data_IF_154376472686
#
_entry.id   IF_154376472686
#
_cell.length_a   1.000
_cell.length_b   1.000
_cell.length_c   1.000
_cell.angle_alpha   90.00
_cell.angle_beta   90.00
_cell.angle_gamma   90.00
#
_symmetry.space_group_name_H-M   'P 1'
#
loop_
_entity.id
_entity.type
_entity.pdbx_description
1 polymer ?
#
# COMPACT_ATOMS: atom_id res chain seq x y z
N UNK A 1 3.02 -34.19 1.11
CA UNK A 1 3.21 -32.89 1.67
C UNK A 1 4.39 -33.02 2.59
N UNK A 2 5.37 -32.57 1.71
CA UNK A 2 7.01 -32.23 2.30
C UNK A 2 6.99 -31.17 3.21
N UNK A 3 7.76 -30.79 4.24
CA UNK A 3 8.67 -30.46 5.50
C UNK A 3 8.93 -28.82 5.07
N UNK A 4 8.46 -28.63 3.93
CA UNK A 4 9.95 -27.15 3.09
C UNK A 4 9.02 -25.70 3.53
N UNK A 5 7.69 -25.82 3.96
CA UNK A 5 7.02 -24.66 4.08
C UNK A 5 7.29 -23.53 5.21
N UNK A 6 8.59 -23.47 5.85
CA UNK A 6 8.85 -22.79 6.91
C UNK A 6 10.10 -21.66 6.26
N UNK A 7 9.74 -20.70 6.16
CA UNK A 7 10.76 -19.26 5.49
C UNK A 7 11.93 -19.02 7.02
N UNK A 8 12.91 -19.60 6.63
CA UNK A 8 14.16 -18.79 7.63
C UNK A 8 14.02 -17.59 6.84
N UNK A 9 14.57 -16.88 8.69
CA UNK A 9 14.53 -15.29 8.26
C UNK A 9 15.67 -14.65 7.29
N UNK A 10 16.49 -15.97 7.42
CA UNK A 10 17.71 -15.27 6.13
C UNK A 10 17.34 -15.39 5.02
N UNK A 11 16.09 -15.96 4.34
CA UNK A 11 15.48 -15.99 3.31
C UNK A 11 14.10 -14.66 3.38
N UNK A 12 13.96 -14.21 4.23
CA UNK A 12 12.82 -13.12 4.43
C UNK A 12 13.70 -11.93 4.29
N UNK A 13 15.30 -11.88 4.66
CA UNK A 13 15.58 -10.07 4.51
C UNK A 13 16.21 -10.41 3.44
N UNK A 14 15.77 -9.73 2.20
CA UNK A 14 16.39 -9.43 0.75
C UNK A 14 17.76 -8.12 1.26
N UNK A 15 18.70 -8.22 0.33
CA UNK A 15 19.70 -6.96 0.79
C UNK A 15 18.93 -5.72 0.02
N UNK A 16 17.69 -5.56 -0.31
CA UNK A 16 16.86 -4.44 -0.78
C UNK A 16 16.30 -4.13 0.57
N UNK A 17 15.88 -4.93 1.52
CA UNK A 17 15.05 -4.70 2.53
C UNK A 17 16.05 -4.07 3.46
N UNK A 18 16.86 -5.39 3.55
CA UNK A 18 18.20 -4.30 4.44
C UNK A 18 18.35 -2.95 4.24
N UNK A 19 18.71 -2.55 3.15
CA UNK A 19 19.44 -1.72 2.69
C UNK A 19 17.85 -0.56 3.26
N UNK A 20 16.76 -0.70 2.72
CA UNK A 20 15.54 0.47 3.12
C UNK A 20 15.68 0.89 4.52
N UNK A 21 15.52 -0.27 5.16
CA UNK A 21 15.63 -0.03 6.97
C UNK A 21 17.01 0.22 7.23
N UNK A 22 18.44 0.32 6.85
CA UNK A 22 19.47 1.28 7.15
C UNK A 22 19.15 2.70 6.69
N UNK A 23 18.38 2.78 5.40
CA UNK A 23 18.30 4.17 5.13
C UNK A 23 16.95 4.74 5.86
N UNK A 24 16.08 4.11 6.01
CA UNK A 24 14.62 4.81 7.34
C UNK A 24 15.31 4.87 8.38
N UNK A 25 16.33 4.38 8.80
CA UNK A 25 16.77 4.40 10.30
C UNK A 25 17.73 5.41 10.42
N UNK A 26 18.84 5.49 9.42
CA UNK A 26 19.50 6.58 9.52
C UNK A 26 19.20 8.08 9.20
N UNK A 27 18.08 8.42 8.57
CA UNK A 27 17.08 9.45 8.52
C UNK A 27 16.26 9.67 9.75
N UNK A 28 15.96 8.88 10.28
CA UNK A 28 14.82 8.48 11.57
C UNK A 28 15.79 8.91 12.78
N UNK A 29 17.04 8.78 13.01
CA UNK A 29 18.03 9.15 13.82
C UNK A 29 18.30 10.18 13.43
N UNK A 30 18.70 11.29 12.70
CA UNK A 30 18.58 12.20 12.35
C UNK A 30 17.50 13.11 12.26
N UNK A 31 16.35 12.93 12.31
CA UNK A 31 15.64 14.07 12.64
C UNK A 31 15.39 13.66 14.39
N UNK A 32 15.35 12.40 15.17
CA UNK A 32 15.04 12.72 16.68
C UNK A 32 16.40 13.16 16.97
N UNK A 33 17.69 13.35 16.47
CA UNK A 33 18.55 13.77 17.18
C UNK A 33 18.50 15.55 17.36
N UNK A 34 17.44 16.02 16.88
CA UNK A 34 16.90 17.69 16.74
C UNK A 34 16.38 17.93 18.37
N UNK A 35 16.34 16.84 19.32
CA UNK A 35 15.94 17.31 20.48
C UNK A 35 14.12 17.59 20.17
N UNK A 36 13.38 16.66 19.85
CA UNK A 36 12.13 16.83 19.71
C UNK A 36 11.32 15.85 20.74
N UNK A 37 10.36 17.10 21.62
CA UNK A 37 9.80 16.47 22.86
C UNK A 37 8.39 15.53 22.60
N UNK A 38 7.64 15.93 21.40
CA UNK A 38 6.87 15.08 20.79
C UNK A 38 6.87 14.07 19.93
N UNK A 39 7.15 12.72 19.80
CA UNK A 39 7.40 12.01 18.86
C UNK A 39 6.19 11.70 18.56
N UNK A 40 4.97 12.04 18.48
CA UNK A 40 3.65 11.54 18.03
C UNK A 40 3.69 11.90 16.14
N UNK A 41 4.64 12.66 15.45
CA UNK A 41 4.85 13.20 13.94
C UNK A 41 5.46 12.02 13.70
N UNK A 42 6.52 11.60 14.43
CA UNK A 42 7.23 10.50 13.61
C UNK A 42 6.12 8.98 13.62
N UNK A 43 5.08 9.00 14.04
CA UNK A 43 4.85 7.68 14.04
C UNK A 43 3.95 7.74 12.62
N UNK A 44 3.82 8.70 11.71
CA UNK A 44 3.44 8.55 10.65
C UNK A 44 4.33 7.94 9.48
N UNK A 45 5.62 8.71 9.85
CA UNK A 45 6.76 7.65 8.89
C UNK A 45 6.41 6.45 8.99
N UNK A 46 6.73 5.99 10.16
CA UNK A 46 6.96 4.73 10.84
C UNK A 46 5.66 3.75 10.47
N UNK A 47 4.68 4.23 10.02
CA UNK A 47 3.44 3.50 10.07
C UNK A 47 3.46 3.39 8.33
N UNK A 48 3.80 4.19 7.61
CA UNK A 48 4.19 4.58 6.11
C UNK A 48 5.44 3.30 5.62
N UNK A 49 6.38 3.16 6.74
CA UNK A 49 7.44 2.48 6.47
C UNK A 49 6.92 0.68 6.44
N UNK A 50 6.21 0.84 7.58
CA UNK A 50 6.11 -0.35 8.34
C UNK A 50 5.07 -1.12 7.03
N UNK A 51 4.29 -0.60 5.81
CA UNK A 51 3.11 -0.71 5.25
C UNK A 51 4.43 -1.33 3.58
N UNK A 52 5.28 -0.22 3.69
CA UNK A 52 6.40 -0.58 2.80
C UNK A 52 7.20 -1.95 3.05
N UNK A 53 7.38 -2.23 4.16
CA UNK A 53 8.38 -3.61 4.52
C UNK A 53 7.15 -4.37 4.14
N UNK A 54 5.95 -4.58 4.38
CA UNK A 54 4.75 -5.63 3.99
C UNK A 54 4.86 -5.99 2.60
N UNK A 55 5.05 -4.95 1.81
CA UNK A 55 4.48 -5.29 0.21
C UNK A 55 5.96 -5.82 0.18
N UNK A 56 6.91 -5.28 0.10
CA UNK A 56 8.32 -5.76 -0.06
C UNK A 56 8.27 -7.13 0.33
N UNK A 57 8.15 -7.43 1.68
CA UNK A 57 7.84 -9.20 2.29
C UNK A 57 7.48 -9.68 1.06
N UNK A 58 5.99 -9.07 0.62
CA UNK A 58 4.89 -9.75 -0.39
C UNK A 58 5.27 -10.48 -1.57
N UNK A 59 6.74 -9.50 -2.23
CA UNK A 59 6.83 -9.20 -3.44
C UNK A 59 8.07 -10.27 -3.71
N UNK A 60 9.27 -9.98 -2.57
CA UNK A 60 10.12 -10.97 -2.93
C UNK A 60 9.50 -12.87 -2.48
N UNK A 61 8.31 -12.89 -1.88
CA UNK A 61 8.16 -14.05 -1.38
C UNK A 61 7.18 -14.78 -3.04
N UNK A 62 6.93 -13.76 -3.70
CA UNK A 62 6.10 -13.74 -4.76
C UNK A 62 6.19 -15.28 -5.42
N UNK A 63 7.88 -15.27 -6.22
CA UNK A 63 8.27 -16.63 -6.97
C UNK A 63 7.59 -17.72 -5.81
N UNK A 64 7.62 -18.14 -5.33
CA UNK A 64 7.44 -18.74 -4.38
C UNK A 64 5.61 -19.81 -4.62
N UNK A 65 5.05 -18.69 -5.02
CA UNK A 65 3.23 -18.85 -5.64
C UNK A 65 3.42 -18.84 -7.20
N UNK A 66 4.76 -18.38 -7.59
CA UNK A 66 4.80 -19.12 -9.15
C UNK A 66 4.99 -20.42 -9.40
N UNK A 67 4.00 -21.52 -9.24
CA UNK A 67 3.77 -22.85 -9.55
C UNK A 67 3.83 -22.66 -11.32
N UNK A 68 4.86 -23.47 -11.23
CA UNK A 68 5.46 -24.02 -12.66
C UNK A 68 4.93 -22.64 -14.24
N UNK A 69 6.28 -22.31 -14.48
CA UNK A 69 6.69 -21.64 -16.20
C UNK A 69 5.56 -20.78 -16.54
N UNK A 70 5.54 -19.22 -15.38
CA UNK A 70 4.80 -18.07 -16.07
C UNK A 70 3.61 -18.35 -16.67
N UNK A 71 2.75 -19.32 -16.79
CA UNK A 71 1.66 -19.53 -17.56
C UNK A 71 0.25 -18.69 -16.68
N UNK A 72 0.23 -18.94 -15.19
CA UNK A 72 -0.51 -18.44 -14.71
C UNK A 72 0.29 -16.97 -13.62
N UNK A 73 0.29 -15.59 -13.77
CA UNK A 73 0.40 -14.90 -13.00
C UNK A 73 -0.79 -14.45 -12.13
N UNK A 74 -0.91 -14.70 -11.01
CA UNK A 74 -1.66 -14.68 -10.07
C UNK A 74 -1.51 -13.57 -9.28
N UNK A 75 -2.22 -12.39 -9.49
CA UNK A 75 -1.48 -11.20 -8.64
C UNK A 75 -2.75 -10.14 -7.95
N UNK A 76 -3.23 -10.58 -6.72
CA UNK A 76 -4.52 -10.01 -6.09
C UNK A 76 -4.43 -8.34 -5.67
N UNK A 77 -3.10 -8.57 -5.36
CA UNK A 77 -3.30 -6.90 -4.56
C UNK A 77 -2.00 -5.86 -5.39
N UNK A 78 -1.80 -6.34 -7.01
CA UNK A 78 -1.75 -5.42 -8.00
C UNK A 78 0.16 -5.27 -8.09
N UNK A 79 0.74 -4.39 -8.25
CA UNK A 79 2.31 -4.66 -8.27
C UNK A 79 2.77 -3.90 -6.64
N UNK A 80 2.53 -5.47 -5.97
CA UNK A 80 3.43 -5.11 -4.74
C UNK A 80 4.72 -4.47 -4.35
N UNK A 81 5.86 -4.47 -5.38
CA UNK A 81 6.78 -3.56 -5.28
C UNK A 81 6.93 -2.45 -6.01
N UNK A 82 5.86 -2.18 -6.83
CA UNK A 82 5.13 -0.34 -6.97
C UNK A 82 5.08 -0.28 -5.84
N UNK A 83 3.66 -0.45 -4.83
CA UNK A 83 3.63 -0.22 -3.31
C UNK A 83 4.43 0.14 -2.45
N UNK A 84 5.85 -1.18 -1.85
CA UNK A 84 6.17 -0.87 -1.68
C UNK A 84 7.18 0.34 -1.51
N UNK A 85 7.80 0.57 -2.94
CA UNK A 85 8.64 1.59 -3.51
C UNK A 85 7.36 2.87 -3.50
N UNK A 86 6.13 3.08 -3.58
CA UNK A 86 5.92 4.02 -2.88
C UNK A 86 5.16 4.46 -1.44
N UNK A 87 5.56 3.52 -1.06
CA UNK A 87 5.59 4.01 0.53
C UNK A 87 6.73 4.14 1.95
N UNK A 88 8.16 3.39 0.69
CA UNK A 88 9.34 3.62 1.28
C UNK A 88 9.49 5.20 0.56
N UNK A 89 9.32 5.87 -0.40
CA UNK A 89 9.53 7.43 -0.68
C UNK A 89 8.77 7.96 0.08
N UNK A 90 7.20 7.64 0.46
CA UNK A 90 6.84 8.55 0.89
C UNK A 90 7.03 8.60 2.79
N UNK A 91 7.39 7.58 2.98
CA UNK A 91 8.53 7.38 4.49
C UNK A 91 9.24 8.56 5.23
N UNK A 92 10.47 8.25 3.74
CA UNK A 92 11.40 8.66 3.95
C UNK A 92 10.94 10.62 3.56
N UNK A 93 9.58 10.89 2.58
CA UNK A 93 9.39 12.49 2.72
C UNK A 93 8.82 12.43 3.67
N UNK A 94 8.31 12.02 4.39
CA UNK A 94 7.82 12.16 5.68
C UNK A 94 8.89 12.62 6.43
N UNK A 95 9.51 11.91 6.98
CA UNK A 95 11.12 12.21 7.63
C UNK A 95 11.88 13.07 7.43
N UNK A 96 12.48 13.59 6.03
CA UNK A 96 12.69 14.62 5.50
C UNK A 96 12.17 16.04 5.80
N UNK A 97 11.03 15.86 5.72
CA UNK A 97 9.59 16.92 6.14
C UNK A 97 9.65 17.48 7.71
N UNK A 98 9.61 16.00 8.37
CA UNK A 98 10.18 16.76 9.79
C UNK A 98 11.41 17.18 10.27
N UNK A 99 12.29 16.33 9.54
CA UNK A 99 13.70 17.33 9.77
C UNK A 99 13.73 18.56 9.74
N UNK A 100 13.31 18.86 8.30
CA UNK A 100 13.34 20.12 7.74
C UNK A 100 12.24 20.82 9.23
N UNK A 101 11.01 20.68 9.09
CA UNK A 101 10.19 21.26 10.45
C UNK A 101 11.44 21.46 11.76
N UNK A 102 11.70 20.41 12.24
CA UNK A 102 12.37 20.97 13.37
C UNK A 102 13.69 21.27 13.33
N UNK A 103 14.38 21.41 11.87
CA UNK A 103 15.01 22.79 11.85
C UNK A 103 14.71 23.83 11.39
N UNK A 104 13.80 23.85 10.67
CA UNK A 104 13.42 25.60 10.87
C UNK A 104 12.80 26.12 12.05
N UNK A 105 12.16 25.37 13.11
CA UNK A 105 11.58 25.48 14.34
C UNK A 105 12.86 25.92 15.22
N UNK A 106 14.32 25.85 15.38
CA UNK A 106 15.45 26.39 15.89
C UNK A 106 15.80 27.39 14.87
N UNK A 107 15.78 27.48 14.00
CA UNK A 107 16.50 28.66 12.87
C UNK A 107 16.23 30.17 12.40
N UNK A 108 14.65 29.58 12.37
CA UNK A 108 13.20 30.37 11.78
C UNK A 108 12.27 30.45 12.45
N UNK A 109 12.36 30.10 13.66
CA UNK A 109 10.77 30.69 14.17
C UNK A 109 9.78 30.90 14.19
N UNK A 110 9.71 32.22 13.81
CA UNK A 110 8.77 32.98 12.79
C UNK A 110 7.93 32.60 11.76
N UNK A 111 8.84 31.72 10.87
CA UNK A 111 8.30 31.04 9.76
C UNK A 111 7.61 29.65 10.21
N UNK A 112 7.68 29.00 10.78
CA UNK A 112 6.70 28.01 11.68
C UNK A 112 5.79 28.90 12.28
N UNK A 113 5.66 29.79 13.21
CA UNK A 113 4.66 30.59 13.88
C UNK A 113 3.74 31.03 12.64
N UNK A 114 4.22 31.87 11.43
CA UNK A 114 3.55 32.36 10.60
C UNK A 114 2.87 31.32 9.64
N UNK A 115 3.43 30.30 9.27
CA UNK A 115 2.88 29.02 8.07
C UNK A 115 2.52 28.12 8.70
N UNK A 116 2.78 27.76 9.92
CA UNK A 116 2.23 26.40 10.78
C UNK A 116 1.17 25.57 10.10
N UNK A 117 0.34 26.19 9.49
CA UNK A 117 -1.07 26.08 8.44
C UNK A 117 -0.50 25.09 7.32
N UNK A 118 0.47 25.81 6.34
CA UNK A 118 1.14 24.86 5.38
C UNK A 118 1.66 23.98 5.61
N UNK A 119 2.46 23.87 6.71
CA UNK A 119 3.49 22.55 7.17
C UNK A 119 2.52 21.35 7.51
N UNK A 120 1.48 21.86 8.63
CA UNK A 120 0.16 20.46 8.49
C UNK A 120 -0.55 19.98 7.61
N UNK A 121 -0.84 21.10 6.66
CA UNK A 121 -1.70 20.55 5.62
C UNK A 121 -0.25 19.76 4.60
N UNK A 122 0.20 19.89 4.04
CA UNK A 122 1.37 19.55 3.54
C UNK A 122 1.46 17.97 4.11
N UNK A 123 2.21 18.13 5.50
CA UNK A 123 2.42 16.91 6.06
C UNK A 123 1.06 15.91 6.11
N UNK A 124 0.21 16.17 6.28
CA UNK A 124 -1.05 15.61 6.16
C UNK A 124 -1.13 14.88 5.10
N UNK A 125 -1.31 15.36 3.67
CA UNK A 125 -1.27 15.27 2.48
C UNK A 125 -0.60 14.16 1.88
N UNK A 126 0.81 14.64 2.53
CA UNK A 126 1.60 13.83 2.05
C UNK A 126 1.49 12.07 2.55
N UNK A 127 1.31 12.03 3.80
CA UNK A 127 0.94 11.02 4.53
C UNK A 127 -0.42 10.09 4.02
N UNK A 128 -1.70 11.05 3.65
CA UNK A 128 -2.78 10.84 3.55
C UNK A 128 -2.77 10.10 1.71
N UNK A 129 -2.48 10.59 1.10
CA UNK A 129 -1.77 10.88 -0.38
C UNK A 129 -1.55 9.64 -0.82
N UNK A 130 -0.12 8.88 0.50
CA UNK A 130 0.36 7.93 -0.07
C UNK A 130 -0.42 6.25 0.13
N UNK A 131 -1.41 6.60 1.11
CA UNK A 131 -2.61 5.55 1.12
C UNK A 131 -3.73 5.39 -0.48
N UNK A 132 -4.16 6.81 -0.58
CA UNK A 132 -4.69 6.83 -2.06
C UNK A 132 -3.78 6.49 -2.98
N UNK A 133 -2.46 6.24 -3.29
CA UNK A 133 -1.72 6.30 -4.36
C UNK A 133 -1.66 4.97 -5.02
N UNK A 134 -2.08 3.88 -3.48
CA UNK A 134 -1.84 2.71 -4.10
C UNK A 134 -3.15 2.13 -5.11
N UNK A 135 -4.14 3.00 -4.97
CA UNK A 135 -5.40 2.48 -5.59
C UNK A 135 -5.70 2.79 -7.01
N UNK A 136 -5.01 3.95 -7.24
CA UNK A 136 -4.62 4.63 -8.46
C UNK A 136 -4.66 3.42 -9.46
N UNK A 137 -3.62 2.65 -9.30
CA UNK A 137 -3.12 1.59 -9.93
C UNK A 137 -3.55 0.38 -10.11
N UNK A 138 -4.45 -0.14 -8.77
CA UNK A 138 -4.15 -1.45 -8.47
C UNK A 138 -5.39 -1.91 -9.78
N UNK A 139 -6.82 -1.44 -10.84
CA UNK A 139 -6.89 -1.65 -12.23
C UNK A 139 -6.17 -1.92 -13.06
N UNK A 140 -4.61 -1.41 -12.98
CA UNK A 140 -3.59 -2.16 -13.76
C UNK A 140 -2.72 -3.27 -13.64
N UNK A 141 -2.73 -3.29 -12.18
CA UNK A 141 -2.12 -4.64 -11.78
C UNK A 141 -2.65 -5.93 -11.07
N UNK A 142 -3.74 -5.53 -10.08
CA UNK A 142 -4.94 -6.68 -10.08
C UNK A 142 -4.85 -7.68 -11.47
N UNK A 143 -4.73 -8.53 -11.48
CA UNK A 143 -5.32 -9.63 -12.42
C UNK A 143 -4.59 -11.18 -12.57
N UNK A 144 -5.72 -12.16 -12.71
CA UNK A 144 -4.70 -13.06 -13.37
C UNK A 144 -4.65 -13.56 -14.55
N UNK A 145 -3.11 -13.26 -14.88
CA UNK A 145 -2.62 -13.56 -16.00
C UNK A 145 -2.60 -15.08 -17.01
N UNK A 146 -3.04 -15.57 -17.62
CA UNK A 146 -2.46 -16.74 -17.75
C UNK A 146 -2.08 -16.24 -19.57
N UNK A 147 -0.37 -16.99 -19.62
CA UNK A 147 0.05 -15.85 -20.60
C UNK A 147 0.43 -17.64 -21.36
N UNK A 148 -0.09 -17.80 -22.49
CA UNK A 148 -0.27 -18.87 -23.39
C UNK A 148 1.08 -18.88 -24.43
N UNK A 149 1.91 -18.00 -24.37
CA UNK A 149 2.79 -17.80 -25.60
C UNK A 149 4.50 -18.10 -25.12
N UNK A 150 4.76 -18.83 -23.77
CA UNK A 150 5.63 -19.63 -23.47
C UNK A 150 5.69 -21.02 -24.11
N UNK A 151 4.20 -21.75 -24.12
CA UNK A 151 4.61 -23.05 -24.62
C UNK A 151 4.65 -23.15 -25.52
N UNK A 152 5.11 -23.75 -25.95
CA UNK A 152 5.99 -24.27 -28.03
C UNK A 152 4.43 -24.32 -28.28
N UNK A 153 3.82 -24.38 -28.15
CA UNK A 153 2.19 -24.75 -28.85
C UNK A 153 1.53 -23.63 -30.35
N UNK A 154 1.90 -24.60 -31.43
CA UNK A 154 1.78 -23.58 -32.19
C UNK A 154 0.38 -23.19 -32.06
N UNK A 155 -0.26 -21.54 -32.06
CA UNK A 155 -1.21 -21.13 -31.96
C UNK A 155 -1.78 -20.69 -32.75
N UNK A 156 -3.52 -21.48 -33.52
CA UNK A 156 -4.39 -21.03 -34.26
C UNK A 156 -4.42 -19.85 -34.18
N UNK A 157 -5.29 -18.96 -35.34
CA UNK A 157 -5.43 -17.55 -34.82
C UNK A 157 -6.63 -17.30 -34.20
N UNK A 158 -7.46 -18.51 -33.73
CA UNK A 158 -8.66 -18.22 -32.86
C UNK A 158 -8.21 -18.26 -31.66
N UNK A 159 -7.33 -18.77 -31.08
CA UNK A 159 -6.24 -18.56 -29.74
C UNK A 159 -5.71 -17.05 -29.42
N UNK A 160 -5.97 -16.39 -30.17
CA UNK A 160 -5.40 -14.56 -30.26
C UNK A 160 -6.63 -13.97 -29.50
N UNK A 161 -8.01 -14.42 -29.27
CA UNK A 161 -9.10 -14.08 -28.46
C UNK A 161 -8.67 -14.74 -26.91
N UNK A 162 -7.27 -15.84 -26.70
CA UNK A 162 -7.16 -16.00 -24.97
C UNK A 162 -6.15 -15.24 -24.91
N UNK A 163 -5.27 -14.01 -25.28
CA UNK A 163 -4.56 -13.78 -25.10
C UNK A 163 -4.80 -12.61 -23.70
N UNK A 164 -5.90 -12.93 -22.85
CA UNK A 164 -5.56 -12.10 -21.37
C UNK A 164 -7.22 -12.81 -20.99
N UNK A 165 -6.76 -13.67 -20.02
CA UNK A 165 -8.41 -13.79 -19.23
C UNK A 165 -8.19 -12.99 -18.32
N UNK A 166 -8.22 -11.75 -18.39
CA UNK A 166 -8.56 -10.77 -16.98
C UNK A 166 -9.75 -10.65 -17.27
N UNK A 167 -11.15 -11.19 -17.16
CA UNK A 167 -12.13 -10.84 -17.29
C UNK A 167 -12.84 -11.33 -16.04
N UNK A 168 -12.43 -12.57 -15.33
CA UNK A 168 -12.42 -12.54 -14.05
C UNK A 168 -12.70 -11.52 -13.10
N UNK A 169 -11.77 -10.63 -12.89
CA UNK A 169 -11.97 -9.46 -11.98
C UNK A 169 -13.07 -7.92 -12.54
N UNK A 170 -14.22 -7.96 -11.37
CA UNK A 170 -14.91 -7.27 -11.87
C UNK A 170 -14.50 -5.62 -11.78
N UNK A 171 -14.00 -5.20 -13.01
CA UNK A 171 -13.54 -3.75 -13.08
C UNK A 171 -14.09 -2.73 -12.71
N UNK A 172 -15.47 -2.75 -12.63
CA UNK A 172 -16.75 -1.82 -11.83
C UNK A 172 -16.31 -1.89 -10.22
N UNK A 173 -15.93 -2.82 -9.67
CA UNK A 173 -15.73 -3.28 -8.62
C UNK A 173 -14.02 -2.20 -8.06
N UNK A 174 -13.64 -2.60 -9.24
CA UNK A 174 -12.00 -1.98 -8.51
C UNK A 174 -12.51 -0.55 -8.58
N UNK A 175 -12.83 -0.03 -9.82
CA UNK A 175 -12.79 1.39 -10.18
C UNK A 175 -14.49 2.13 -9.01
N UNK A 176 -15.18 1.63 -8.03
CA UNK A 176 -15.64 1.91 -7.25
C UNK A 176 -14.98 2.01 -5.52
N UNK A 177 -13.75 0.60 -5.58
CA UNK A 177 -12.69 1.07 -4.45
C UNK A 177 -11.83 2.13 -4.70
N UNK A 178 -10.79 2.02 -6.04
CA UNK A 178 -10.32 3.17 -5.99
C UNK A 178 -11.00 4.84 -6.14
N UNK A 179 -12.90 5.02 -6.39
CA UNK A 179 -13.82 5.94 -6.43
C UNK A 179 -13.73 6.38 -4.63
N UNK A 180 -14.29 5.33 -3.86
CA UNK A 180 -13.89 5.31 -2.23
C UNK A 180 -12.70 6.20 -1.84
N UNK A 181 -11.56 5.58 -2.00
CA UNK A 181 -10.88 5.97 -1.66
C UNK A 181 -10.25 7.42 -1.87
N UNK A 182 -10.60 7.33 -3.02
CA UNK A 182 -10.52 9.35 -3.47
C UNK A 182 -11.48 9.99 -2.27
N UNK A 183 -12.10 9.46 -2.57
CA UNK A 183 -13.16 10.27 -2.15
C UNK A 183 -13.00 10.89 -0.30
N UNK A 184 -12.95 9.52 0.62
CA UNK A 184 -12.15 9.75 1.68
C UNK A 184 -10.51 10.68 1.77
N UNK A 185 -10.15 10.12 0.78
CA UNK A 185 -8.59 10.94 0.66
C UNK A 185 -8.86 12.46 0.54
N UNK A 186 -10.08 13.11 -0.23
CA UNK A 186 -10.85 14.53 -0.24
C UNK A 186 -11.05 15.03 0.85
N UNK A 187 -12.19 13.98 1.40
CA UNK A 187 -12.74 14.69 2.59
C UNK A 187 -11.74 14.57 3.63
N UNK A 188 -10.86 13.92 3.91
CA UNK A 188 -9.97 14.21 5.10
C UNK A 188 -9.39 14.98 4.89
N UNK A 189 -8.54 15.65 4.04
CA UNK A 189 -7.64 16.46 3.82
C UNK A 189 -8.18 17.54 3.75
N UNK A 190 -9.87 18.31 3.18
CA UNK A 190 -11.01 19.41 3.48
C UNK A 190 -11.03 19.43 4.51
N UNK A 191 -11.45 17.99 5.40
CA UNK A 191 -11.74 18.29 6.66
C UNK A 191 -10.43 18.77 7.42
N UNK A 192 -9.08 18.40 7.78
CA UNK A 192 -8.01 18.66 7.90
C UNK A 192 -7.76 20.60 7.78
N UNK A 193 -8.11 20.61 6.23
CA UNK A 193 -7.93 22.39 6.33
C UNK A 193 -8.35 23.01 6.83
N UNK A 194 -10.10 22.46 7.47
CA UNK A 194 -10.78 23.27 7.70
C UNK A 194 -10.78 23.72 9.08
N UNK A 195 -10.89 22.03 9.58
CA UNK A 195 -10.02 22.55 11.28
C UNK A 195 -8.80 23.09 12.12
N UNK A 196 -7.75 22.71 11.16
CA UNK A 196 -6.67 23.08 11.39
C UNK A 196 -6.69 24.97 10.87
N UNK A 197 -7.95 25.07 10.44
CA UNK A 197 -7.58 26.84 9.95
C UNK A 197 -8.62 27.49 11.42
N UNK A 198 -9.49 26.88 11.65
CA UNK A 198 -10.52 27.19 12.62
C UNK A 198 -9.54 26.90 14.30
N UNK A 199 -8.93 26.30 14.51
CA UNK A 199 -8.31 25.83 15.62
C UNK A 199 -7.33 26.88 15.35
N UNK A 200 -6.59 27.26 14.48
CA UNK A 200 -5.22 28.56 14.26
C UNK A 200 -6.05 30.05 15.04
N UNK A 201 -7.32 29.88 14.38
CA UNK A 201 -7.85 31.18 14.51
C UNK A 201 -8.89 30.98 16.16
N UNK A 202 -8.04 30.08 16.59
CA UNK A 202 -8.93 29.77 18.25
C UNK A 202 -10.69 29.41 18.61
N UNK A 203 -10.85 29.22 17.39
CA UNK A 203 -12.46 28.70 17.77
C UNK A 203 -13.01 27.43 17.93
N UNK A 204 -11.80 26.38 18.00
CA UNK A 204 -12.14 25.19 18.00
C UNK A 204 -10.43 24.87 19.07
N UNK A 205 -10.71 23.67 20.40
CA UNK A 205 -9.48 23.54 20.87
C UNK A 205 -8.06 22.85 19.99
N UNK A 206 -7.22 22.76 20.55
CA UNK A 206 -6.46 21.54 19.75
C UNK A 206 -5.30 21.40 20.59
N UNK A 207 -4.38 20.38 20.00
CA UNK A 207 -2.87 19.66 21.03
C UNK A 207 -1.77 20.87 20.48
N UNK A 208 -0.75 21.34 21.25
CA UNK A 208 0.45 22.00 21.24
C UNK A 208 1.09 21.50 20.94
N UNK A 209 2.20 21.05 19.93
CA UNK A 209 3.29 19.71 20.05
C UNK A 209 4.36 21.09 20.10
N UNK A 210 5.35 20.61 20.84
CA UNK A 210 7.03 21.19 21.00
C UNK A 210 7.79 20.83 20.17
N UNK A 211 7.95 21.46 19.66
CA UNK A 211 9.14 22.01 18.10
C UNK A 211 10.29 21.77 19.01
N UNK A 212 11.55 21.31 18.17
CA UNK A 212 12.12 21.57 18.79
C UNK A 212 13.72 22.70 19.08
N UNK A 213 12.44 23.76 18.31
CA UNK A 213 13.31 25.36 18.41
C UNK A 213 12.04 25.70 19.42
N UNK A 214 11.07 25.71 19.74
CA UNK A 214 10.19 25.86 20.71
C UNK A 214 10.25 26.57 21.76
N UNK A 215 10.07 28.16 22.16
CA UNK A 215 10.32 28.67 22.89
C UNK A 215 11.65 29.56 23.40
N UNK A 216 12.45 29.90 21.62
CA UNK A 216 13.37 30.41 21.12
C UNK A 216 12.63 31.54 20.59
N UNK A 217 12.97 32.95 20.92
CA UNK A 217 12.16 34.15 20.60
C UNK A 217 11.22 33.99 20.88
N UNK A 218 10.55 33.47 22.18
CA UNK A 218 9.32 33.22 22.27
C UNK A 218 8.49 32.84 21.52
N UNK A 219 8.78 31.78 20.86
CA UNK A 219 8.35 30.77 19.66
C UNK A 219 7.33 29.65 20.30
N UNK A 220 5.82 29.45 19.82
CA UNK A 220 4.89 28.43 20.17
C UNK A 220 5.02 27.34 20.15
N UNK A 221 4.57 25.98 20.62
CA UNK A 221 4.36 24.88 20.00
C UNK A 221 3.69 25.04 18.63
N UNK A 222 3.79 23.97 17.94
CA UNK A 222 2.86 23.58 16.81
C UNK A 222 1.41 23.32 17.61
N UNK A 223 0.45 24.08 17.03
CA UNK A 223 -0.85 23.75 17.71
C UNK A 223 -1.72 23.53 16.19
N UNK A 224 -2.15 21.56 16.55
CA UNK A 224 -3.06 21.16 15.86
C UNK A 224 -4.07 20.44 16.28
N UNK A 225 -5.23 20.30 15.22
CA UNK A 225 -6.53 19.81 16.05
C UNK A 225 -6.28 18.38 16.38
N UNK A 226 -6.98 17.88 16.98
CA UNK A 226 -7.34 16.76 17.39
C UNK A 226 -7.54 15.47 16.61
N UNK A 227 -7.34 16.36 15.32
CA UNK A 227 -8.35 15.20 14.17
C UNK A 227 -6.79 14.81 13.52
N UNK A 228 -5.65 14.97 14.23
CA UNK A 228 -4.64 14.33 13.35
C UNK A 228 -4.49 12.93 14.09
N UNK A 229 -5.27 12.53 15.28
CA UNK A 229 -5.26 11.07 16.02
C UNK A 229 -5.84 10.39 15.02
N UNK A 230 -7.28 10.72 14.64
CA UNK A 230 -7.92 9.91 13.78
C UNK A 230 -7.64 9.73 12.37
N UNK A 231 -6.75 10.62 11.64
CA UNK A 231 -6.23 10.68 10.76
C UNK A 231 -4.89 9.36 10.60
N UNK A 232 -4.27 9.60 11.64
CA UNK A 232 -3.35 8.45 11.54
C UNK A 232 -3.70 6.90 11.16
N UNK A 233 -5.39 6.94 12.09
CA UNK A 233 -6.01 5.66 11.67
C UNK A 233 -6.40 5.48 10.63
N UNK A 234 -7.39 6.28 10.31
CA UNK A 234 -8.59 5.98 8.96
C UNK A 234 -7.67 5.98 7.66
N UNK A 235 -6.90 6.54 7.10
CA UNK A 235 -5.74 5.93 6.11
C UNK A 235 -5.31 4.38 6.02
N UNK A 236 -4.66 4.33 7.20
CA UNK A 236 -4.20 2.90 7.05
C UNK A 236 -5.22 1.50 7.34
N UNK A 237 -6.40 1.94 7.91
CA UNK A 237 -7.42 1.06 8.42
C UNK A 237 -8.13 0.50 7.07
N UNK A 238 -8.48 1.67 6.17
CA UNK A 238 -9.37 1.95 5.20
C UNK A 238 -8.49 0.90 4.39
N UNK A 239 -7.57 1.45 3.89
CA UNK A 239 -6.14 0.43 3.10
C UNK A 239 -6.08 -1.04 3.32
N UNK A 240 -6.33 -1.49 4.24
CA UNK A 240 -6.98 -2.81 5.12
C UNK A 240 -8.03 -3.20 4.93
N UNK A 241 -9.49 -3.07 5.05
CA UNK A 241 -10.44 -3.02 4.54
C UNK A 241 -10.49 -2.91 3.13
N UNK A 242 -10.06 -2.48 2.03
CA UNK A 242 -10.22 -2.15 0.79
C UNK A 242 -9.66 -3.45 0.24
N UNK A 243 -8.14 -3.58 0.26
CA UNK A 243 -7.39 -4.87 0.04
C UNK A 243 -7.89 -6.10 0.50
N UNK A 244 -8.87 -6.14 2.02
CA UNK A 244 -9.42 -7.42 2.19
C UNK A 244 -10.70 -7.68 1.16
N UNK A 245 -11.43 -6.65 0.84
CA UNK A 245 -12.27 -6.64 0.17
C UNK A 245 -12.12 -7.12 -1.23
N UNK A 246 -10.85 -6.55 -1.60
CA UNK A 246 -10.47 -6.51 -3.16
C UNK A 246 -10.30 -8.15 -3.28
N UNK A 247 -9.36 -9.04 -1.82
CA UNK A 247 -8.63 -10.07 -2.22
C UNK A 247 -9.62 -11.20 -1.92
N UNK A 248 -10.93 -11.20 -0.99
CA UNK A 248 -12.09 -11.75 -0.99
C UNK A 248 -13.01 -11.45 -2.11
N UNK A 249 -12.76 -10.66 -3.22
CA UNK A 249 -13.39 -10.53 -4.50
C UNK A 249 -13.27 -11.47 -5.42
N UNK A 250 -11.45 -11.40 -5.62
CA UNK A 250 -10.69 -12.40 -5.93
C UNK A 250 -10.66 -13.89 -5.82
N UNK A 251 -11.38 -14.66 -4.55
CA UNK A 251 -11.26 -15.85 -4.39
C UNK A 251 -12.58 -16.38 -4.33
N UNK A 252 -13.67 -15.57 -4.46
CA UNK A 252 -15.04 -15.56 -5.18
C UNK A 252 -14.90 -16.03 -6.78
N UNK A 253 -13.80 -16.65 -7.57
CA UNK A 253 -14.12 -16.95 -8.62
C UNK A 253 -15.06 -18.48 -8.75
N UNK A 254 -15.78 -17.97 -9.57
CA UNK A 254 -16.47 -19.20 -10.11
C UNK A 254 -15.96 -19.73 -10.64
N UNK A 255 -16.06 -21.76 -10.50
CA UNK A 255 -15.71 -22.54 -11.48
C UNK A 255 -16.35 -22.89 -12.34
N UNK A 256 -17.47 -23.17 -12.61
CA UNK A 256 -18.16 -22.76 -13.68
C UNK A 256 -17.23 -21.54 -15.42
N UNK A 257 -16.94 -20.58 -14.66
CA UNK A 257 -16.41 -19.17 -15.52
C UNK A 257 -15.29 -19.53 -16.11
N UNK A 258 -14.54 -20.27 -15.03
CA UNK A 258 -13.11 -20.68 -15.67
C UNK A 258 -13.14 -22.10 -16.55
N UNK A 259 -14.07 -23.12 -16.13
CA UNK A 259 -14.38 -24.47 -17.21
C UNK A 259 -14.72 -24.05 -18.50
N UNK A 260 -15.95 -22.77 -18.14
CA UNK A 260 -16.34 -22.44 -19.37
C UNK A 260 -15.01 -21.95 -20.32
N UNK A 261 -14.16 -21.24 -19.69
CA UNK A 261 -13.15 -20.35 -20.46
C UNK A 261 -11.81 -21.74 -20.59
N UNK A 262 -11.79 -22.71 -20.30
CA UNK A 262 -10.81 -23.45 -20.58
C UNK A 262 -11.17 -25.01 -21.55
N UNK A 263 -12.53 -24.63 -21.63
CA UNK A 263 -13.10 -25.46 -22.71
C UNK A 263 -12.61 -25.24 -24.18
N UNK A 264 -11.62 -24.38 -24.54
CA UNK A 264 -11.04 -24.03 -25.56
C UNK A 264 -9.40 -24.57 -25.77
N UNK A 265 -9.26 -24.59 -24.58
CA UNK A 265 -7.81 -25.04 -24.63
C UNK A 265 -7.45 -26.22 -24.22
N UNK A 266 -6.33 -26.53 -24.71
CA UNK A 266 -5.55 -28.47 -24.86
C UNK A 266 -5.57 -28.99 -23.66
N UNK A 267 -5.88 -30.29 -22.95
CA UNK A 267 -6.38 -30.79 -21.95
C UNK A 267 -5.22 -30.26 -20.55
N UNK A 268 -3.34 -30.83 -21.40
CA UNK A 268 -2.30 -30.30 -20.56
C UNK A 268 -2.58 -28.80 -20.12
N UNK A 269 -3.35 -28.14 -20.86
CA UNK A 269 -3.12 -26.59 -20.14
C UNK A 269 -3.72 -26.41 -19.33
N UNK A 270 -5.05 -26.98 -19.26
CA UNK A 270 -6.32 -27.13 -18.68
C UNK A 270 -6.12 -27.68 -17.37
N UNK A 271 -5.43 -28.80 -17.44
CA UNK A 271 -5.07 -29.53 -16.08
C UNK A 271 -3.98 -28.40 -15.32
N UNK A 272 -3.09 -27.83 -16.08
CA UNK A 272 -1.81 -26.85 -15.25
C UNK A 272 -2.62 -26.03 -14.97
N UNK A 273 -3.71 -25.27 -15.60
CA UNK A 273 -4.54 -23.85 -14.83
C UNK A 273 -5.21 -24.21 -13.82
N UNK A 274 -5.90 -25.45 -13.94
CA UNK A 274 -6.64 -25.96 -12.71
C UNK A 274 -6.10 -26.23 -11.45
N UNK A 275 -4.74 -26.60 -11.61
CA UNK A 275 -4.03 -26.93 -10.65
C UNK A 275 -3.29 -26.14 -9.86
N UNK A 276 -3.17 -24.47 -11.06
CA UNK A 276 -2.85 -22.92 -9.93
C UNK A 276 -4.12 -22.89 -9.77
N UNK A 277 -5.10 -22.80 -10.04
CA UNK A 277 -6.42 -22.05 -9.31
C UNK A 277 -6.58 -23.06 -8.61
N UNK A 278 -6.09 -24.69 -7.86
CA UNK A 278 -6.92 -25.20 -6.77
C UNK A 278 -5.80 -24.67 -5.84
N UNK A 279 -4.39 -24.48 -6.04
CA UNK A 279 -3.66 -23.98 -5.06
C UNK A 279 -4.14 -22.60 -4.61
N UNK A 280 -4.77 -21.50 -5.19
CA UNK A 280 -5.45 -20.30 -5.16
C UNK A 280 -6.63 -20.17 -4.13
N UNK A 281 -7.82 -21.53 -4.58
CA UNK A 281 -8.52 -21.53 -4.10
C UNK A 281 -8.91 -22.55 -3.61
N UNK A 282 -9.48 -23.13 -2.28
CA UNK A 282 -9.93 -23.86 -1.87
C UNK A 282 -10.93 -24.61 -2.11
N UNK A 283 -12.10 -23.73 -2.90
CA UNK A 283 -13.21 -24.48 -3.77
C UNK A 283 -12.91 -25.56 -4.67
N UNK A 284 -11.85 -25.12 -5.44
CA UNK A 284 -11.98 -25.65 -6.44
C UNK A 284 -11.29 -27.62 -5.85
N UNK A 285 -10.75 -27.47 -5.18
CA UNK A 285 -10.45 -28.87 -4.31
C UNK A 285 -11.53 -29.28 -3.62
N UNK A 286 -12.82 -29.15 -3.39
CA UNK A 286 -13.84 -29.77 -3.21
C UNK A 286 -14.69 -30.63 -4.47
N UNK A 287 -14.34 -29.68 -5.65
CA UNK A 287 -15.38 -30.31 -6.09
C UNK A 287 -14.85 -31.93 -7.06
N UNK A 288 -13.38 -32.26 -6.49
CA UNK A 288 -12.55 -33.22 -7.30
C UNK A 288 -12.92 -34.60 -6.26
N UNK A 289 -13.68 -34.38 -5.41
CA UNK A 289 -13.82 -35.33 -4.49
C UNK A 289 -15.76 -35.63 -4.86
N UNK A 290 -16.30 -35.44 -5.59
CA UNK A 290 -17.50 -35.54 -5.93
C UNK A 290 -17.45 -36.26 -7.00
N UNK A 291 -16.34 -37.01 -7.93
CA UNK A 291 -16.01 -37.68 -9.11
C UNK A 291 -16.23 -39.15 -8.61
#
# INVERSE_FOLDING_TARGET
>A
MSKDYYLSIRELISEKILRNIILFFTLFIFTINQDWDNILLFVFPLITFSYSIIFELISENKWRIQINKDLVMYNPLGSEKTHSNRFFFSSLLLLIFLYWLGAESYYHPQLIDNYSLFFLILYIFIYTFTFFWIFLDIWNYCQIIVNLDKSNIKITEEDQNIRKFTHLMNMKFIKLISMISLTVFLITNITNILLSYFTLNTSIPGIEFNLPGTGIELSQGLLVHYLILPILCISPVLTIILFYLIYSKINKINPKEVEDFLDNCSDEIKELILENFRALNIKFEKEKNIK
#
